data_IF_668572650792
#
_entry.id   IF_668572650792
#
_cell.length_a   1.000
_cell.length_b   1.000
_cell.length_c   1.000
_cell.angle_alpha   90.00
_cell.angle_beta   90.00
_cell.angle_gamma   90.00
#
_symmetry.space_group_name_H-M   'P 1'
#
loop_
_entity.id
_entity.type
_entity.pdbx_description
1 polymer ?
#
# COMPACT_ATOMS: atom_id res chain seq x y z
N UNK A 1 30.05 -42.15 63.68
CA UNK A 1 29.68 -40.88 63.84
C UNK A 1 29.42 -39.75 62.73
N UNK A 2 28.18 -39.57 62.66
CA UNK A 2 26.94 -38.95 61.94
C UNK A 2 27.15 -38.99 60.13
N UNK A 3 25.81 -39.48 60.13
CA UNK A 3 25.12 -39.61 58.58
C UNK A 3 25.09 -37.74 58.11
N UNK A 4 25.47 -37.96 56.70
CA UNK A 4 24.32 -37.53 55.54
C UNK A 4 24.51 -37.39 54.64
N UNK A 5 23.39 -38.44 53.95
CA UNK A 5 22.83 -38.52 52.49
C UNK A 5 22.23 -37.11 51.79
N UNK A 6 22.94 -37.27 50.40
CA UNK A 6 22.59 -36.27 49.85
C UNK A 6 21.91 -36.66 48.36
N UNK A 7 20.38 -36.73 48.35
CA UNK A 7 19.90 -37.21 47.46
C UNK A 7 19.69 -35.92 46.34
N UNK A 8 19.93 -35.93 45.34
CA UNK A 8 20.07 -34.62 44.22
C UNK A 8 18.42 -35.03 43.85
N UNK A 9 17.85 -34.08 44.28
CA UNK A 9 16.28 -33.60 43.78
C UNK A 9 16.97 -32.56 42.75
N UNK A 10 17.12 -33.55 41.38
CA UNK A 10 16.71 -32.64 40.09
C UNK A 10 15.70 -32.01 39.90
N UNK A 11 15.62 -30.69 40.22
CA UNK A 11 14.38 -29.83 39.93
C UNK A 11 14.01 -29.72 38.23
N UNK A 12 13.92 -30.42 37.56
CA UNK A 12 13.22 -30.23 36.60
C UNK A 12 12.60 -29.10 35.80
N UNK A 13 12.99 -27.95 35.65
CA UNK A 13 12.39 -27.28 35.51
C UNK A 13 11.46 -26.97 34.06
N UNK A 14 10.41 -27.43 34.01
CA UNK A 14 9.47 -27.57 33.28
C UNK A 14 9.68 -26.51 32.51
N UNK A 15 9.90 -26.19 31.28
CA UNK A 15 9.50 -24.75 30.74
C UNK A 15 8.32 -25.20 29.92
N UNK A 16 6.83 -25.63 30.44
CA UNK A 16 5.93 -25.49 29.82
C UNK A 16 5.90 -24.30 28.85
N UNK A 17 6.19 -24.14 27.36
CA UNK A 17 6.42 -23.56 26.43
C UNK A 17 4.69 -22.52 26.18
N UNK A 18 4.32 -22.08 26.80
CA UNK A 18 3.00 -21.28 26.64
C UNK A 18 2.61 -21.33 24.74
N UNK A 19 1.70 -22.32 25.04
CA UNK A 19 1.08 -22.20 23.58
C UNK A 19 0.29 -21.03 23.57
N UNK A 20 0.37 -20.64 22.10
CA UNK A 20 0.21 -19.43 21.56
C UNK A 20 -1.75 -19.42 21.42
N UNK A 21 -2.24 -18.76 22.26
CA UNK A 21 -3.69 -19.17 22.36
C UNK A 21 -4.69 -19.20 20.78
N UNK A 22 -3.97 -18.49 20.12
CA UNK A 22 -4.64 -18.55 18.46
C UNK A 22 -3.64 -18.51 17.76
N UNK A 23 -4.30 -19.29 16.84
CA UNK A 23 -3.80 -20.43 15.69
C UNK A 23 -4.10 -19.59 14.66
N UNK A 24 -3.35 -19.21 13.70
CA UNK A 24 -3.34 -18.26 12.57
C UNK A 24 -4.03 -19.12 10.86
N UNK A 25 -5.09 -18.58 10.52
CA UNK A 25 -5.85 -19.32 9.74
C UNK A 25 -5.68 -18.17 8.34
N UNK A 26 -5.28 -17.22 7.93
CA UNK A 26 -5.10 -15.99 6.94
C UNK A 26 -4.26 -14.95 7.17
N UNK A 27 -3.54 -14.73 6.26
CA UNK A 27 -2.60 -13.66 5.97
C UNK A 27 -3.55 -12.37 4.80
N UNK A 28 -3.33 -11.41 4.74
CA UNK A 28 -3.12 -10.23 3.72
C UNK A 28 -2.51 -9.19 3.50
N UNK A 29 -1.63 -9.03 3.09
CA UNK A 29 -0.61 -8.27 2.80
C UNK A 29 -0.91 -7.02 2.06
N UNK A 30 -0.94 -5.50 1.95
CA UNK A 30 -1.41 -4.46 0.94
C UNK A 30 0.11 -3.80 1.16
N UNK A 31 0.94 -3.62 0.24
CA UNK A 31 1.95 -2.95 0.12
C UNK A 31 2.58 -2.29 -1.15
N UNK A 32 2.81 -0.63 -0.74
CA UNK A 32 3.22 0.10 -1.47
C UNK A 32 4.61 -0.40 -2.13
N UNK A 33 4.91 -0.09 -3.23
CA UNK A 33 5.87 -0.21 -4.04
C UNK A 33 7.54 0.22 -3.29
N UNK A 34 8.21 -0.20 -3.90
CA UNK A 34 9.68 0.42 -3.39
C UNK A 34 10.01 1.25 -4.28
N UNK A 35 11.30 2.19 -3.32
CA UNK A 35 11.70 3.84 -3.96
C UNK A 35 11.68 3.42 -5.99
N UNK A 36 11.78 4.30 -5.89
CA UNK A 36 11.45 4.73 -7.48
C UNK A 36 12.07 6.05 -7.99
N UNK A 37 12.58 6.47 -9.44
CA UNK A 37 11.99 7.19 -10.39
C UNK A 37 10.82 8.48 -9.83
N UNK A 38 10.84 10.03 -9.99
CA UNK A 38 9.99 10.68 -9.60
C UNK A 38 9.08 10.30 -10.99
N UNK A 39 7.80 10.55 -10.15
CA UNK A 39 7.14 10.57 -11.47
C UNK A 39 7.52 12.29 -12.34
N UNK A 40 7.10 13.19 -11.22
CA UNK A 40 7.32 14.64 -11.37
C UNK A 40 8.83 15.47 -10.94
N UNK A 41 9.47 15.83 -11.69
CA UNK A 41 10.79 16.54 -11.06
C UNK A 41 10.39 18.07 -11.23
N UNK A 42 11.27 18.91 -9.73
CA UNK A 42 11.16 20.39 -9.97
C UNK A 42 11.44 20.55 -11.05
N UNK A 43 10.70 21.84 -11.76
CA UNK A 43 11.26 22.18 -12.63
C UNK A 43 12.27 23.47 -12.56
N UNK A 44 12.97 23.92 -13.96
CA UNK A 44 13.92 24.45 -14.12
C UNK A 44 15.18 24.62 -12.81
N UNK A 45 15.38 23.74 -11.80
CA UNK A 45 15.63 23.23 -10.36
C UNK A 45 16.29 22.44 -10.28
N UNK A 46 18.01 22.69 -10.51
CA UNK A 46 18.65 21.49 -10.74
C UNK A 46 18.44 20.68 -10.48
N UNK A 47 18.82 19.74 -12.06
CA UNK A 47 18.35 18.48 -12.43
C UNK A 47 19.18 17.23 -12.12
N UNK A 48 18.59 16.08 -11.08
CA UNK A 48 19.09 15.28 -10.97
C UNK A 48 19.41 13.88 -12.18
N UNK A 49 20.22 13.31 -11.93
CA UNK A 49 20.86 12.50 -13.51
C UNK A 49 20.56 11.07 -12.98
N UNK A 50 18.64 10.73 -13.16
CA UNK A 50 18.29 9.38 -13.30
C UNK A 50 18.71 8.65 -14.20
N UNK A 51 20.13 7.95 -14.14
CA UNK A 51 20.65 6.90 -15.31
C UNK A 51 20.48 5.77 -15.00
N UNK A 52 20.56 5.08 -16.15
CA UNK A 52 20.02 3.28 -16.18
C UNK A 52 20.59 2.61 -14.63
N UNK A 53 22.10 2.58 -14.44
CA UNK A 53 22.15 2.11 -13.56
C UNK A 53 21.47 1.86 -12.10
N UNK A 54 21.09 2.91 -11.88
CA UNK A 54 19.95 3.00 -10.86
C UNK A 54 19.00 1.70 -11.25
N UNK A 55 18.48 1.43 -12.24
CA UNK A 55 17.07 0.46 -12.41
C UNK A 55 17.95 -0.67 -12.82
N UNK A 56 19.32 -1.32 -12.33
CA UNK A 56 19.68 -2.65 -12.32
C UNK A 56 18.80 -4.02 -11.53
N UNK A 57 18.40 -5.03 -12.19
CA UNK A 57 17.54 -5.76 -11.44
C UNK A 57 18.79 -6.61 -10.28
N UNK A 58 18.82 -6.75 -9.14
CA UNK A 58 19.46 -7.20 -8.32
C UNK A 58 19.53 -8.71 -8.35
N UNK A 59 20.27 -9.55 -8.76
CA UNK A 59 20.27 -11.01 -8.93
C UNK A 59 19.28 -12.32 -7.84
N UNK A 60 19.40 -12.00 -7.17
CA UNK A 60 18.82 -12.76 -5.91
C UNK A 60 17.29 -12.15 -5.87
N UNK A 61 16.38 -10.89 -6.56
CA UNK A 61 15.50 -10.60 -6.92
C UNK A 61 14.70 -11.31 -8.13
N UNK A 62 15.84 -11.98 -8.97
CA UNK A 62 15.20 -12.51 -10.06
C UNK A 62 14.25 -13.81 -9.93
N UNK A 63 13.29 -14.29 -10.75
CA UNK A 63 11.90 -14.88 -10.13
C UNK A 63 11.63 -14.96 -11.79
N UNK A 64 10.66 -16.82 -12.32
CA UNK A 64 10.00 -16.72 -12.93
C UNK A 64 8.71 -16.31 -12.89
N UNK A 65 8.31 -15.03 -13.26
CA UNK A 65 6.27 -15.30 -13.42
C UNK A 65 6.25 -14.65 -14.13
N UNK A 66 4.22 -14.34 -14.48
CA UNK A 66 3.55 -14.38 -15.47
C UNK A 66 2.63 -13.40 -14.91
N UNK A 67 2.17 -12.21 -15.99
CA UNK A 67 1.20 -11.25 -15.90
C UNK A 67 0.25 -11.48 -16.37
N UNK A 68 -1.19 -11.49 -15.50
CA UNK A 68 -2.12 -11.77 -16.67
C UNK A 68 -3.46 -10.93 -15.94
N UNK A 69 -4.66 -11.04 -16.81
CA UNK A 69 -5.86 -10.30 -16.31
C UNK A 69 -5.97 -11.23 -15.16
N UNK A 70 -7.40 -11.10 -14.11
CA UNK A 70 -8.00 -11.41 -12.61
C UNK A 70 -8.70 -13.04 -13.69
N UNK A 71 -8.71 -13.26 -14.93
CA UNK A 71 -9.05 -13.86 -15.17
C UNK A 71 -7.97 -15.35 -16.07
N UNK A 72 -7.07 -14.99 -15.50
CA UNK A 72 -5.83 -15.54 -15.83
C UNK A 72 -5.31 -15.66 -17.66
N UNK A 73 -6.51 -14.21 -17.79
CA UNK A 73 -5.99 -14.26 -20.15
C UNK A 73 -4.75 -13.61 -19.84
N UNK A 74 -5.10 -12.69 -20.99
CA UNK A 74 -3.61 -11.84 -21.33
C UNK A 74 -3.47 -10.60 -20.60
N UNK A 75 -2.56 -9.99 -19.92
CA UNK A 75 -1.79 -9.24 -20.09
C UNK A 75 -2.94 -7.38 -20.19
N UNK A 76 -3.57 -7.10 -19.33
CA UNK A 76 -4.28 -5.64 -20.22
C UNK A 76 -3.37 -4.96 -20.35
N UNK A 77 -3.98 -3.48 -21.62
CA UNK A 77 -3.69 -2.16 -21.22
C UNK A 77 -3.01 -1.47 -20.04
N UNK A 78 -1.94 -0.71 -20.21
CA UNK A 78 -1.45 -0.51 -18.95
C UNK A 78 -1.52 1.53 -19.39
N UNK A 79 -2.73 1.78 -19.46
CA UNK A 79 -2.56 3.54 -19.88
C UNK A 79 -2.05 4.74 -19.20
N UNK A 80 -1.92 4.58 -18.01
CA UNK A 80 -1.63 5.13 -16.66
C UNK A 80 -0.07 5.18 -16.40
N UNK A 81 0.21 4.10 -17.28
CA UNK A 81 1.86 4.00 -16.91
C UNK A 81 2.41 4.58 -18.45
N UNK A 82 1.67 3.99 -19.37
CA UNK A 82 2.34 4.78 -20.78
C UNK A 82 2.13 6.53 -21.11
N UNK A 83 1.11 7.06 -20.55
CA UNK A 83 0.82 8.82 -19.93
C UNK A 83 2.23 9.13 -19.43
N UNK A 84 2.85 8.55 -18.36
CA UNK A 84 4.32 8.95 -17.58
C UNK A 84 5.57 8.69 -18.12
N UNK A 85 5.31 7.61 -18.86
CA UNK A 85 6.51 6.86 -19.52
C UNK A 85 6.58 7.45 -21.35
N UNK A 86 5.99 8.33 -21.72
CA UNK A 86 5.94 9.36 -22.88
C UNK A 86 6.86 10.22 -21.98
N UNK A 87 7.55 10.80 -21.17
CA UNK A 87 8.68 11.86 -20.62
C UNK A 87 9.97 10.96 -20.00
N UNK A 88 10.49 11.48 -20.60
CA UNK A 88 12.62 10.68 -20.39
C UNK A 88 12.98 12.41 -19.30
N UNK A 89 13.51 11.30 -18.52
CA UNK A 89 13.77 12.45 -17.13
C UNK A 89 15.40 12.57 -17.49
N UNK A 90 15.80 13.68 -16.81
CA UNK A 90 17.45 13.95 -16.98
C UNK A 90 18.78 12.37 -16.55
N UNK A 91 19.47 11.93 -17.50
CA UNK A 91 20.21 10.82 -17.10
C UNK A 91 19.67 9.64 -18.23
N UNK A 92 17.97 9.93 -18.90
CA UNK A 92 18.01 8.65 -19.78
C UNK A 92 16.63 8.05 -19.25
N UNK A 93 16.22 7.65 -18.16
CA UNK A 93 15.03 7.21 -17.38
C UNK A 93 14.03 7.60 -17.82
N UNK A 94 12.84 6.76 -17.26
CA UNK A 94 11.54 6.97 -17.25
C UNK A 94 11.13 7.74 -16.00
N UNK A 95 10.28 8.39 -15.64
CA UNK A 95 9.11 8.52 -14.75
C UNK A 95 8.66 7.45 -14.07
N UNK A 96 8.34 7.36 -13.12
CA UNK A 96 8.15 6.13 -11.65
C UNK A 96 8.34 4.97 -12.26
N UNK A 97 9.63 4.22 -12.46
CA UNK A 97 10.64 3.05 -12.00
C UNK A 97 10.80 2.97 -11.24
N UNK A 98 10.51 1.49 -11.08
CA UNK A 98 11.47 1.04 -9.41
C UNK A 98 12.42 0.70 -9.87
N UNK A 99 13.37 0.78 -8.77
CA UNK A 99 14.84 1.06 -8.70
C UNK A 99 15.59 -0.18 -8.26
N UNK A 100 16.57 -0.16 -8.10
CA UNK A 100 17.26 -1.60 -7.90
C UNK A 100 17.39 -1.29 -6.71
N UNK A 101 17.23 -0.17 -5.99
CA UNK A 101 16.91 0.61 -4.23
C UNK A 101 15.39 -0.33 -3.82
N UNK A 102 14.64 -0.05 -4.72
CA UNK A 102 13.23 -0.47 -4.12
C UNK A 102 13.38 -1.62 -4.96
N UNK A 103 13.99 -2.46 -5.35
CA UNK A 103 13.48 -4.12 -5.23
C UNK A 103 14.37 -4.57 -4.38
N UNK A 104 15.40 -4.11 -4.18
CA UNK A 104 15.57 -4.67 -2.31
C UNK A 104 14.96 -3.93 -1.27
N UNK A 105 14.53 -3.25 -1.26
CA UNK A 105 13.12 -2.81 -0.23
C UNK A 105 12.38 -4.24 -0.28
N UNK A 106 11.34 -4.27 -1.54
CA UNK A 106 10.66 -5.03 -1.79
C UNK A 106 11.22 -6.65 -1.46
N UNK A 107 12.22 -6.92 -1.63
CA UNK A 107 13.17 -8.37 -1.16
C UNK A 107 13.10 -8.05 0.74
N UNK A 108 13.57 -7.15 1.25
CA UNK A 108 13.64 -7.16 2.69
C UNK A 108 12.79 -7.24 3.18
N UNK A 109 11.32 -6.74 2.66
CA UNK A 109 9.91 -6.98 3.00
C UNK A 109 9.13 -8.60 2.73
N UNK A 110 9.95 -8.98 1.77
CA UNK A 110 9.63 -10.62 1.72
C UNK A 110 10.46 -11.65 2.93
N UNK A 111 11.43 -11.08 2.71
CA UNK A 111 12.29 -11.84 4.06
C UNK A 111 12.12 -11.61 5.49
N UNK A 112 11.10 -10.57 5.91
CA UNK A 112 10.67 -10.17 6.82
C UNK A 112 9.42 -11.34 7.07
N UNK A 113 8.75 -11.23 6.01
CA UNK A 113 6.91 -12.22 5.92
C UNK A 113 7.69 -13.53 6.14
N UNK A 114 8.91 -14.02 5.16
CA UNK A 114 9.32 -15.45 5.32
C UNK A 114 9.96 -15.95 7.07
N UNK A 115 10.18 -15.05 7.99
CA UNK A 115 10.55 -14.91 9.34
C UNK A 115 9.38 -15.23 10.21
N UNK A 116 8.25 -14.53 9.63
CA UNK A 116 6.99 -14.87 10.57
C UNK A 116 6.46 -15.81 9.62
N UNK A 117 6.44 -16.07 8.64
CA UNK A 117 5.03 -17.00 8.30
C UNK A 117 5.70 -18.14 7.73
N UNK A 118 7.54 -18.21 7.19
CA UNK A 118 7.52 -20.22 7.19
C UNK A 118 8.40 -20.16 8.49
N UNK A 119 9.48 -19.52 9.35
CA UNK A 119 10.45 -19.53 9.68
C UNK A 119 10.16 -19.75 11.37
N UNK A 120 9.10 -19.05 11.71
CA UNK A 120 8.34 -18.62 13.26
C UNK A 120 7.28 -19.58 13.57
N UNK A 121 5.96 -19.52 12.65
CA UNK A 121 4.81 -20.02 12.75
C UNK A 121 4.74 -21.06 11.57
N UNK A 122 5.41 -21.33 10.70
CA UNK A 122 5.55 -22.40 10.07
C UNK A 122 4.28 -22.66 9.15
N UNK A 123 3.39 -21.31 8.86
CA UNK A 123 2.51 -21.34 8.52
C UNK A 123 2.51 -21.56 6.03
N UNK A 124 3.19 -21.19 5.89
CA UNK A 124 3.30 -21.55 4.42
C UNK A 124 5.01 -22.69 4.08
N UNK A 125 4.79 -23.34 2.91
CA UNK A 125 5.62 -23.96 2.76
C UNK A 125 7.08 -22.72 2.15
N UNK A 126 8.21 -23.47 2.37
CA UNK A 126 9.44 -22.89 2.45
C UNK A 126 9.95 -22.20 0.79
N UNK A 127 8.66 -22.89 -0.32
CA UNK A 127 9.06 -23.35 -1.45
C UNK A 127 7.56 -22.28 -1.84
N UNK A 128 7.14 -21.26 -2.89
CA UNK A 128 6.48 -20.81 -3.13
C UNK A 128 5.29 -22.04 -4.36
N UNK A 129 3.69 -21.84 -3.53
CA UNK A 129 2.26 -22.43 -3.97
C UNK A 129 1.77 -21.55 -4.46
N UNK A 130 1.07 -21.78 -6.02
CA UNK A 130 0.04 -21.20 -6.30
C UNK A 130 -1.31 -21.84 -5.77
N UNK A 131 -1.11 -22.69 -4.74
CA UNK A 131 -1.97 -23.11 -3.76
C UNK A 131 -2.58 -22.45 -2.68
N UNK A 132 -0.95 -21.59 -1.79
CA UNK A 132 -1.21 -21.06 -0.67
C UNK A 132 -1.01 -19.62 -1.19
N UNK A 133 -0.77 -19.13 -2.23
CA UNK A 133 -0.29 -17.40 -2.16
C UNK A 133 -1.09 -17.20 -3.59
N UNK A 134 -1.76 -16.05 -3.35
CA UNK A 134 -2.59 -15.36 -4.32
C UNK A 134 -1.58 -14.13 -4.52
N UNK A 135 -1.90 -13.31 -5.61
CA UNK A 135 -0.73 -12.81 -6.11
C UNK A 135 -1.58 -11.22 -7.01
N UNK A 136 -1.84 -10.14 -6.60
CA UNK A 136 -2.88 -9.23 -7.38
C UNK A 136 -2.04 -7.91 -7.00
N UNK A 137 -1.68 -6.84 -8.13
CA UNK A 137 -1.11 -5.70 -8.82
C UNK A 137 -1.74 -5.24 -9.48
N UNK A 138 -1.13 -3.62 -8.93
CA UNK A 138 -2.38 -2.50 -10.26
C UNK A 138 -1.34 -2.86 -11.26
N UNK A 139 -1.79 -2.92 -12.89
CA UNK A 139 -1.10 -2.49 -13.71
C UNK A 139 -0.56 -1.47 -13.97
N UNK A 140 0.65 -1.44 -13.30
CA UNK A 140 1.85 -0.41 -13.14
C UNK A 140 2.99 -1.43 -13.13
N UNK A 141 3.94 -1.18 -14.10
CA UNK A 141 5.38 -2.13 -13.69
C UNK A 141 6.07 -2.10 -12.61
N UNK A 142 6.27 -0.91 -11.68
CA UNK A 142 6.84 -0.49 -10.72
C UNK A 142 6.29 -1.34 -9.30
N UNK A 143 5.06 -1.53 -9.73
CA UNK A 143 3.79 -2.45 -8.48
C UNK A 143 4.48 -3.95 -8.79
N UNK A 144 4.13 -4.61 -10.01
CA UNK A 144 4.13 -5.85 -10.43
C UNK A 144 6.00 -6.30 -10.25
N UNK A 145 6.72 -5.54 -10.75
CA UNK A 145 8.18 -5.62 -10.30
C UNK A 145 8.56 -5.61 -8.65
N UNK A 146 7.48 -4.82 -7.83
CA UNK A 146 7.66 -5.02 -6.67
C UNK A 146 7.14 -5.67 -5.76
N UNK A 147 6.24 -6.97 -6.58
CA UNK A 147 5.51 -8.04 -5.81
C UNK A 147 6.62 -9.32 -5.95
N UNK A 148 6.88 -8.91 -7.46
CA UNK A 148 8.07 -10.00 -7.63
C UNK A 148 8.98 -9.86 -6.85
N UNK A 149 9.71 -8.99 -6.61
CA UNK A 149 10.92 -8.75 -5.82
C UNK A 149 10.62 -9.62 -4.25
N UNK A 150 9.18 -8.64 -3.87
CA UNK A 150 8.81 -9.64 -2.40
C UNK A 150 8.71 -11.14 -2.41
N UNK A 151 8.04 -11.76 -3.30
CA UNK A 151 7.71 -13.44 -3.89
C UNK A 151 9.24 -13.73 -3.59
N UNK A 152 10.52 -13.37 -4.32
CA UNK A 152 11.65 -13.63 -4.21
C UNK A 152 12.32 -13.52 -3.24
N UNK A 153 11.99 -12.76 -2.23
CA UNK A 153 12.47 -12.91 -0.77
C UNK A 153 11.96 -13.73 0.28
N UNK A 154 10.61 -14.05 -0.01
CA UNK A 154 9.81 -14.42 1.10
C UNK A 154 9.69 -15.93 0.62
N UNK A 155 10.33 -16.85 -0.63
CA UNK A 155 10.56 -17.85 -0.69
C UNK A 155 11.89 -18.34 -0.86
N UNK A 156 12.88 -16.83 -1.22
CA UNK A 156 14.22 -17.13 -1.80
C UNK A 156 14.67 -17.62 -2.74
N UNK A 157 14.00 -17.25 -3.86
CA UNK A 157 13.98 -17.73 -5.21
C UNK A 157 13.30 -18.82 -5.01
N UNK A 158 12.88 -19.83 -4.38
CA UNK A 158 12.42 -21.07 -4.39
C UNK A 158 10.95 -21.26 -4.98
N UNK A 159 10.91 -21.83 -6.55
CA UNK A 159 9.65 -21.53 -6.93
C UNK A 159 9.66 -22.98 -7.79
N UNK A 160 8.81 -23.75 -7.71
CA UNK A 160 8.85 -25.10 -8.80
C UNK A 160 7.77 -24.87 -10.01
N UNK A 161 7.50 -23.64 -9.82
CA UNK A 161 6.37 -22.96 -10.87
C UNK A 161 6.03 -21.89 -10.94
N UNK A 162 5.80 -21.09 -12.34
CA UNK A 162 6.07 -19.80 -12.88
C UNK A 162 4.80 -19.03 -11.67
N UNK A 163 5.10 -17.94 -11.24
CA UNK A 163 4.18 -17.13 -9.94
C UNK A 163 2.98 -16.11 -10.59
N UNK A 164 2.09 -16.45 -11.16
CA UNK A 164 1.13 -15.74 -11.31
C UNK A 164 0.78 -14.26 -10.92
N UNK A 165 0.87 -12.77 -11.38
CA UNK A 165 0.53 -11.72 -10.77
C UNK A 165 -0.81 -11.41 -11.35
N UNK A 166 -1.76 -11.34 -10.96
CA UNK A 166 -2.83 -10.80 -11.34
C UNK A 166 -2.91 -9.58 -11.69
N UNK A 167 -3.94 -9.00 -12.80
CA UNK A 167 -3.82 -7.18 -12.79
C UNK A 167 -5.29 -7.19 -13.96
N UNK A 168 -5.86 -6.32 -13.15
CA UNK A 168 -7.10 -5.42 -13.55
C UNK A 168 -6.74 -4.62 -15.26
N UNK A 169 -7.97 -4.01 -15.52
CA UNK A 169 -8.03 -2.91 -16.78
C UNK A 169 -8.19 -1.65 -15.49
N UNK A 170 -7.73 -0.48 -16.07
CA UNK A 170 -7.60 0.68 -15.67
C UNK A 170 -9.09 1.27 -14.72
N UNK A 171 -9.79 1.15 -15.83
CA UNK A 171 -11.25 1.48 -15.57
C UNK A 171 -12.30 0.94 -14.72
N UNK A 172 -11.87 -0.72 -14.10
CA UNK A 172 -11.97 -1.52 -13.01
C UNK A 172 -11.06 -1.78 -11.90
N UNK A 173 -9.89 -1.56 -11.94
CA UNK A 173 -9.09 -0.96 -10.89
C UNK A 173 -9.69 -0.81 -9.65
N UNK A 174 -9.72 -1.74 -8.45
CA UNK A 174 -10.16 -1.54 -7.24
C UNK A 174 -9.15 -0.96 -6.18
N UNK A 175 -7.51 -0.99 -6.30
CA UNK A 175 -6.05 -1.33 -5.51
C UNK A 175 -5.70 0.40 -5.83
N UNK A 176 -6.48 0.99 -6.10
CA UNK A 176 -6.27 2.46 -5.89
C UNK A 176 -7.45 3.28 -5.72
N UNK A 177 -7.55 4.28 -5.59
CA UNK A 177 -8.92 5.37 -5.57
C UNK A 177 -9.26 5.64 -7.32
N UNK A 178 -10.20 5.22 -7.85
CA UNK A 178 -10.14 4.97 -9.51
C UNK A 178 -11.39 5.98 -9.81
N UNK A 179 -10.45 7.28 -10.09
CA UNK A 179 -11.06 8.46 -11.01
C UNK A 179 -11.43 8.12 -12.54
N UNK A 180 -10.81 7.11 -12.90
CA UNK A 180 -11.33 6.87 -14.31
C UNK A 180 -12.88 5.79 -14.50
N UNK A 181 -12.71 5.05 -13.61
CA UNK A 181 -13.85 4.07 -13.07
C UNK A 181 -15.06 4.54 -12.62
N UNK A 182 -14.59 5.55 -11.61
CA UNK A 182 -15.81 6.28 -10.87
C UNK A 182 -16.45 7.97 -11.23
N UNK A 183 -17.09 7.98 -11.72
CA UNK A 183 -17.57 9.50 -12.03
C UNK A 183 -17.60 10.48 -10.55
N UNK A 184 -18.66 9.87 -10.12
CA UNK A 184 -18.80 10.54 -8.84
C UNK A 184 -17.64 10.74 -7.65
N UNK A 185 -16.84 9.72 -7.68
CA UNK A 185 -15.26 10.24 -7.28
C UNK A 185 -14.23 10.85 -7.79
N UNK A 186 -14.28 11.21 -9.00
CA UNK A 186 -13.47 11.92 -10.10
C UNK A 186 -14.16 13.61 -9.75
N UNK A 187 -15.52 13.51 -9.46
CA UNK A 187 -15.89 15.08 -9.38
C UNK A 187 -15.81 15.34 -8.23
N UNK A 188 -16.09 14.44 -7.07
CA UNK A 188 -15.61 15.15 -5.47
C UNK A 188 -14.09 15.65 -5.81
N UNK A 189 -13.33 14.53 -5.70
CA UNK A 189 -12.15 14.76 -5.79
C UNK A 189 -11.51 16.05 -7.19
N UNK A 190 -12.11 16.04 -8.07
CA UNK A 190 -11.56 17.33 -8.34
C UNK A 190 -11.70 18.76 -8.15
N UNK A 191 -12.67 18.78 -7.78
CA UNK A 191 -12.85 20.06 -6.45
C UNK A 191 -11.60 20.35 -5.16
N UNK A 192 -11.76 19.09 -4.74
CA UNK A 192 -10.40 18.92 -3.73
C UNK A 192 -9.27 18.92 -3.91
N UNK A 193 -8.58 18.39 -5.15
CA UNK A 193 -7.07 18.70 -5.57
C UNK A 193 -7.54 19.55 -6.02
N UNK A 194 -7.85 20.40 -6.79
CA UNK A 194 -7.82 22.04 -6.92
C UNK A 194 -7.85 23.64 -5.80
N UNK A 195 -8.70 22.41 -4.99
CA UNK A 195 -8.44 23.87 -3.75
C UNK A 195 -7.44 23.59 -2.84
N UNK A 196 -7.01 22.44 -2.89
CA UNK A 196 -5.80 21.95 -1.50
C UNK A 196 -4.42 22.63 -1.76
N UNK A 197 -4.28 22.89 -2.93
CA UNK A 197 -3.16 23.85 -3.10
C UNK A 197 -2.98 25.43 -2.58
N UNK A 198 -4.65 25.80 -2.68
CA UNK A 198 -4.75 27.59 -1.76
C UNK A 198 -5.46 27.43 -0.58
N UNK A 199 -5.63 26.54 -0.11
CA UNK A 199 -5.68 26.20 1.40
C UNK A 199 -4.50 27.26 2.44
N UNK A 200 -4.84 28.11 3.24
CA UNK A 200 -4.36 29.35 3.40
C UNK A 200 -3.22 29.29 3.32
N UNK A 201 -2.57 28.27 4.76
CA UNK A 201 -1.26 27.60 5.17
C UNK A 201 -0.52 26.87 4.39
N UNK A 202 -0.94 26.20 3.64
CA UNK A 202 -0.45 25.63 2.13
C UNK A 202 -0.09 26.71 1.35
N UNK A 203 -1.40 27.54 0.67
CA UNK A 203 -0.59 28.31 -0.18
C UNK A 203 0.57 29.37 0.11
N UNK A 204 0.30 29.72 1.42
CA UNK A 204 1.65 30.72 1.65
C UNK A 204 2.92 30.03 1.70
N UNK A 205 2.87 28.83 2.26
CA UNK A 205 4.10 28.22 2.02
C UNK A 205 4.43 27.56 1.12
N UNK A 206 3.28 27.34 -0.04
CA UNK A 206 3.84 27.18 -1.18
C UNK A 206 4.40 28.54 -1.94
N UNK A 207 3.74 29.65 -1.91
CA UNK A 207 4.25 30.99 -2.38
C UNK A 207 5.83 31.21 -1.93
N UNK A 208 6.21 30.81 -0.37
CA UNK A 208 7.86 31.18 -0.01
C UNK A 208 8.52 29.57 -0.53
N UNK A 209 8.12 28.93 -0.49
CA UNK A 209 9.10 27.87 -1.03
C UNK A 209 9.13 28.23 -2.23
N UNK A 210 8.45 28.00 -3.24
CA UNK A 210 8.66 28.62 -4.62
C UNK A 210 9.61 29.62 -5.09
N UNK A 211 9.50 30.69 -4.08
CA UNK A 211 10.23 31.66 -4.30
C UNK A 211 11.79 31.60 -3.99
N UNK A 212 11.43 30.53 -2.85
CA UNK A 212 13.14 30.16 -2.09
C UNK A 212 13.70 29.10 -3.18
N UNK A 213 12.94 28.58 -4.13
CA UNK A 213 13.40 27.59 -5.09
C UNK A 213 13.89 28.35 -6.60
N UNK A 214 13.66 29.95 -6.87
CA UNK A 214 13.58 30.53 -8.03
C UNK A 214 12.63 30.20 -8.73
N UNK A 215 11.22 28.95 -8.55
CA UNK A 215 10.40 29.06 -9.34
C UNK A 215 9.51 30.29 -9.33
N UNK A 216 9.29 30.42 -11.11
CA UNK A 216 8.17 31.28 -11.30
C UNK A 216 6.95 31.29 -11.31
N UNK A 217 6.42 31.68 -10.98
CA UNK A 217 4.81 31.84 -10.45
C UNK A 217 3.76 31.12 -11.89
N UNK A 218 3.95 31.08 -12.76
CA UNK A 218 3.11 30.79 -13.60
C UNK A 218 3.12 28.99 -13.79
N UNK A 219 4.21 28.36 -12.94
CA UNK A 219 4.85 27.09 -12.95
C UNK A 219 3.49 26.44 -11.93
N UNK A 220 2.71 25.30 -12.68
CA UNK A 220 2.15 24.36 -11.57
C UNK A 220 3.05 22.99 -11.27
N UNK A 221 3.26 23.88 -9.62
CA UNK A 221 3.94 22.74 -8.66
C UNK A 221 3.46 23.09 -7.44
N UNK A 222 3.18 22.11 -6.38
CA UNK A 222 2.37 21.47 -5.43
C UNK A 222 3.78 20.93 -4.37
N UNK A 223 2.92 20.78 -3.36
CA UNK A 223 3.87 19.91 -2.44
C UNK A 223 3.98 18.76 -2.04
N UNK A 224 2.75 17.88 -2.80
CA UNK A 224 3.04 16.50 -3.42
C UNK A 224 4.19 16.26 -4.29
N UNK A 225 4.23 17.01 -5.70
CA UNK A 225 4.94 17.21 -6.80
C UNK A 225 6.48 17.41 -6.00
N UNK A 226 6.72 18.68 -5.18
CA UNK A 226 7.86 18.70 -4.39
C UNK A 226 8.65 17.38 -3.32
N UNK A 227 7.04 17.18 -2.92
CA UNK A 227 7.80 15.72 -2.18
C UNK A 227 8.03 14.65 -2.28
N UNK A 228 7.34 14.16 -4.01
CA UNK A 228 7.80 13.09 -4.99
C UNK A 228 9.22 13.32 -5.61
N UNK A 229 9.65 14.54 -5.84
CA UNK A 229 10.90 14.69 -6.21
C UNK A 229 12.41 14.70 -5.47
N UNK A 230 11.54 15.02 -4.08
CA UNK A 230 12.52 15.78 -3.17
C UNK A 230 12.80 14.00 -2.27
N UNK A 231 11.89 13.32 -1.97
CA UNK A 231 12.24 11.88 -1.53
C UNK A 231 12.47 10.98 -2.48
N UNK A 232 12.59 11.34 -4.02
CA UNK A 232 13.55 10.10 -4.48
C UNK A 232 14.29 10.64 -4.28
N UNK A 233 15.05 11.68 -5.10
CA UNK A 233 16.44 12.08 -4.86
C UNK A 233 16.97 11.58 -3.53
N UNK A 234 16.56 11.79 -2.41
CA UNK A 234 17.34 11.63 -0.78
C UNK A 234 16.88 10.02 -0.75
N UNK A 235 16.27 8.99 -1.27
CA UNK A 235 16.78 7.88 -1.06
C UNK A 235 17.75 7.18 -2.54
N UNK A 236 17.94 7.80 -3.00
CA UNK A 236 18.83 7.45 -3.66
C UNK A 236 20.68 8.45 -3.77
N UNK A 237 20.48 8.74 -2.97
CA UNK A 237 21.67 9.84 -2.42
C UNK A 237 21.98 11.39 -3.78
N UNK A 238 20.99 11.01 -4.80
CA UNK A 238 20.88 12.45 -5.56
C UNK A 238 20.99 13.73 -5.19
N UNK A 239 21.84 14.92 -5.97
CA UNK A 239 21.81 16.22 -5.27
C UNK A 239 20.59 16.78 -5.09
N UNK A 240 19.90 17.44 -3.91
CA UNK A 240 18.86 17.99 -4.02
C UNK A 240 19.34 19.57 -4.07
N UNK A 241 17.77 20.46 -4.59
CA UNK A 241 18.42 21.98 -3.87
C UNK A 241 18.51 22.53 -2.62
N UNK A 242 19.81 22.96 -1.74
CA UNK A 242 20.08 23.59 -0.48
C UNK A 242 18.95 23.88 0.22
N UNK A 243 17.77 24.13 -0.64
CA UNK A 243 16.50 25.07 0.20
C UNK A 243 15.97 24.41 0.61
N UNK A 244 15.63 22.69 0.12
CA UNK A 244 14.98 21.53 0.97
C UNK A 244 15.53 20.88 2.03
N UNK A 245 16.49 21.73 2.33
CA UNK A 245 17.13 21.05 3.93
C UNK A 245 16.92 21.92 4.97
N UNK A 246 15.81 22.91 4.77
CA UNK A 246 15.38 23.48 5.45
C UNK A 246 13.76 23.27 5.54
N UNK A 247 13.11 22.98 3.78
CA UNK A 247 12.16 22.80 4.07
C UNK A 247 12.02 21.72 4.24
N UNK A 248 12.32 20.43 4.75
CA UNK A 248 12.06 18.93 4.24
C UNK A 248 10.77 18.76 5.23
N UNK A 249 10.98 19.03 6.79
CA UNK A 249 9.75 18.64 7.56
C UNK A 249 8.28 18.85 6.85
N UNK A 250 8.28 20.95 6.71
CA UNK A 250 6.95 21.33 6.07
C UNK A 250 6.62 21.17 4.69
N UNK A 251 7.31 20.30 3.79
CA UNK A 251 6.96 19.94 2.24
C UNK A 251 6.38 18.01 2.86
N UNK A 252 7.20 17.14 3.41
CA UNK A 252 6.11 16.20 4.30
C UNK A 252 4.97 16.16 4.65
N UNK A 253 4.89 17.47 5.56
CA UNK A 253 3.72 17.95 6.36
C UNK A 253 2.77 18.40 5.60
N UNK A 254 2.96 19.90 4.25
CA UNK A 254 2.20 20.10 3.37
C UNK A 254 1.54 19.03 2.54
N UNK A 255 2.39 18.29 2.11
CA UNK A 255 1.89 16.55 0.91
C UNK A 255 0.59 16.14 1.45
N UNK A 256 0.75 15.94 3.14
CA UNK A 256 -0.21 14.90 4.00
C UNK A 256 -0.93 16.23 3.96
N UNK A 257 -1.34 17.12 4.47
CA UNK A 257 -2.22 17.95 4.79
C UNK A 257 -3.07 17.84 3.47
N UNK A 258 -2.46 18.10 2.44
CA UNK A 258 -3.23 18.12 0.59
C UNK A 258 -4.19 17.08 0.78
N UNK A 259 -3.24 15.74 1.24
CA UNK A 259 -3.75 14.45 0.79
C UNK A 259 -5.12 14.08 1.53
N UNK A 260 -4.69 14.52 3.01
CA UNK A 260 -5.65 14.65 4.29
C UNK A 260 -7.01 15.23 3.73
N UNK A 261 -6.99 16.72 3.28
CA UNK A 261 -7.70 17.29 2.42
C UNK A 261 -8.51 16.27 2.00
N UNK A 262 -8.08 16.00 0.21
CA UNK A 262 -8.76 15.83 -0.36
C UNK A 262 -9.46 13.92 -0.48
N UNK A 263 -8.62 13.40 0.64
CA UNK A 263 -9.64 12.10 1.02
C UNK A 263 -10.38 12.51 1.83
N UNK A 264 -10.46 13.87 2.98
CA UNK A 264 -11.56 14.10 3.88
C UNK A 264 -12.18 12.99 4.76
N UNK A 265 -11.59 12.87 5.97
CA UNK A 265 -11.80 11.44 6.33
C UNK A 265 -13.02 11.56 7.37
N UNK A 266 -13.40 12.93 7.53
CA UNK A 266 -15.03 13.47 8.25
C UNK A 266 -15.83 13.09 6.95
N UNK A 267 -15.50 12.92 5.47
CA UNK A 267 -16.85 12.25 4.39
C UNK A 267 -16.48 11.02 3.98
N UNK A 268 -17.54 10.13 4.75
CA UNK A 268 -17.21 8.75 4.75
C UNK A 268 -17.80 8.45 3.41
N UNK A 269 -18.26 9.09 2.52
CA UNK A 269 -18.66 8.91 1.21
C UNK A 269 -17.41 8.47 0.33
N UNK A 270 -16.48 9.64 0.47
CA UNK A 270 -15.34 9.57 -0.66
C UNK A 270 -14.25 8.75 -0.04
N UNK A 271 -14.14 8.08 1.58
CA UNK A 271 -13.72 6.97 1.78
C UNK A 271 -14.45 5.67 1.39
N UNK A 272 -15.71 5.65 1.12
CA UNK A 272 -16.01 4.00 0.59
C UNK A 272 -15.92 4.30 -0.78
N UNK A 273 -15.94 5.31 -1.36
CA UNK A 273 -15.57 5.37 -3.14
C UNK A 273 -14.24 5.60 -3.63
N UNK A 274 -13.29 5.47 -2.25
CA UNK A 274 -11.80 5.17 -2.63
C UNK A 274 -11.31 3.95 -2.21
N UNK A 275 -11.89 3.27 -1.41
CA UNK A 275 -11.12 2.17 -0.56
C UNK A 275 -12.41 0.60 -0.49
N UNK A 276 -13.64 1.44 -0.68
CA UNK A 276 -14.63 0.08 -0.33
C UNK A 276 -14.73 -0.54 -0.86
N UNK A 277 -14.40 -0.84 -2.31
CA UNK A 277 -14.48 -2.43 -2.35
C UNK A 277 -13.43 -3.53 -2.31
N UNK A 278 -12.26 -2.67 -1.91
CA UNK A 278 -11.14 -3.19 -1.33
C UNK A 278 -11.33 -3.32 -0.61
N UNK A 279 -11.97 -2.90 0.81
CA UNK A 279 -12.25 -3.47 1.91
C UNK A 279 -13.28 -4.15 1.85
N UNK A 280 -14.08 -4.49 1.06
CA UNK A 280 -14.98 -5.65 0.76
C UNK A 280 -13.94 -6.75 0.52
N UNK A 281 -13.43 -6.58 -0.73
CA UNK A 281 -12.34 -7.85 -1.10
C UNK A 281 -11.70 -8.82 0.63
N UNK A 282 -11.45 -7.79 1.30
CA UNK A 282 -10.49 -8.31 2.30
C UNK A 282 -11.46 -9.07 3.69
N UNK A 283 -12.44 -8.16 3.72
CA UNK A 283 -13.62 -8.83 4.35
C UNK A 283 -13.92 -9.96 3.85
N UNK A 284 -14.72 -10.14 2.80
CA UNK A 284 -14.71 -11.53 2.04
C UNK A 284 -13.78 -12.83 1.83
N UNK A 285 -12.63 -12.47 1.67
CA UNK A 285 -11.36 -13.16 2.34
C UNK A 285 -11.37 -14.00 3.66
N UNK A 286 -11.82 -13.21 4.40
CA UNK A 286 -11.69 -13.74 5.73
C UNK A 286 -13.12 -14.17 5.83
N UNK A 287 -14.18 -14.03 5.69
CA UNK A 287 -15.43 -14.88 5.54
C UNK A 287 -15.33 -15.91 5.02
N UNK A 288 -15.22 -16.33 3.69
CA UNK A 288 -14.75 -17.64 2.81
C UNK A 288 -13.87 -18.18 4.08
N UNK A 289 -12.61 -17.97 4.23
CA UNK A 289 -11.95 -18.94 5.28
C UNK A 289 -12.92 -19.20 6.66
N UNK A 290 -13.60 -18.43 6.66
CA UNK A 290 -14.54 -18.57 7.97
C UNK A 290 -15.37 -19.98 8.28
N UNK A 291 -15.86 -19.55 6.73
CA UNK A 291 -17.04 -20.68 6.51
C UNK A 291 -16.95 -21.90 5.84
N UNK A 292 -15.18 -21.99 5.63
CA UNK A 292 -14.67 -23.51 4.92
C UNK A 292 -15.57 -23.59 3.54
N UNK A 293 -15.92 -22.39 2.74
CA UNK A 293 -16.03 -22.55 1.76
C UNK A 293 -15.70 -22.27 0.58
N UNK A 294 -13.85 -22.11 0.61
CA UNK A 294 -13.42 -21.60 -0.25
C UNK A 294 -13.66 -22.69 -1.86
N UNK A 295 -13.64 -21.82 -2.99
CA UNK A 295 -13.86 -23.03 -4.18
C UNK A 295 -12.91 -22.89 -4.60
N UNK A 296 -11.68 -21.81 -4.26
CA UNK A 296 -10.67 -22.09 -4.92
C UNK A 296 -10.03 -22.18 -3.62
N UNK A 297 -9.05 -23.64 -3.49
CA UNK A 297 -8.41 -24.16 -2.70
C UNK A 297 -7.65 -23.53 -1.59
N UNK A 298 -7.86 -23.60 -0.39
CA UNK A 298 -7.39 -23.35 0.94
C UNK A 298 -6.21 -22.29 1.07
N UNK A 299 -6.37 -20.86 0.48
CA UNK A 299 -5.69 -19.77 0.29
C UNK A 299 -5.09 -19.23 1.70
N UNK A 300 -3.76 -19.25 2.03
CA UNK A 300 -2.97 -18.84 3.31
C UNK A 300 -2.30 -17.25 3.31
N UNK A 301 -2.23 -17.03 2.01
CA UNK A 301 -1.52 -15.54 1.95
C UNK A 301 -2.25 -15.14 0.50
N UNK A 302 -2.39 -13.67 0.66
CA UNK A 302 -3.30 -12.83 -0.02
C UNK A 302 -1.82 -11.34 -0.62
N UNK A 303 -1.31 -11.30 -1.28
CA UNK A 303 -0.28 -10.41 -1.54
C UNK A 303 -1.13 -9.19 -2.58
N UNK A 304 -1.27 -7.78 -2.12
CA UNK A 304 -1.67 -6.99 -3.17
C UNK A 304 -0.68 -5.59 -2.73
N UNK A 305 -0.16 -5.37 -4.35
CA UNK A 305 0.30 -4.44 -4.90
C UNK A 305 -0.32 -2.96 -5.43
N UNK A 306 -0.16 -2.24 -4.20
CA UNK A 306 -0.53 -0.87 -4.20
C UNK A 306 0.21 0.19 -4.50
N UNK A 307 -0.35 1.31 -3.88
CA UNK A 307 0.09 2.75 -4.05
C UNK A 307 -0.07 3.39 -2.56
N UNK A 308 0.79 4.51 -2.47
CA UNK A 308 0.35 5.20 -1.43
C UNK A 308 -1.06 5.73 -1.20
N UNK A 309 -1.44 6.27 -2.06
CA UNK A 309 -2.75 6.73 -2.43
C UNK A 309 -4.05 5.49 -1.76
N UNK A 310 -3.71 4.30 -1.88
CA UNK A 310 -4.43 3.32 -1.34
C UNK A 310 -4.52 2.88 -0.41
N UNK A 311 -2.89 3.05 0.44
CA UNK A 311 -2.66 2.92 1.78
C UNK A 311 -3.14 3.85 2.86
N UNK A 312 -2.89 5.23 2.50
CA UNK A 312 -3.53 6.57 3.73
C UNK A 312 -5.03 6.20 3.52
N UNK A 313 -6.06 6.39 2.34
CA UNK A 313 -7.22 6.06 3.08
C UNK A 313 -7.82 4.48 3.39
N UNK A 314 -6.81 3.92 3.18
CA UNK A 314 -7.07 2.70 3.96
C UNK A 314 -7.03 2.73 5.81
N UNK A 315 -5.93 3.55 5.99
CA UNK A 315 -5.33 3.51 7.15
C UNK A 315 -6.40 4.67 8.06
N UNK A 316 -6.81 5.73 6.68
CA UNK A 316 -8.17 6.53 7.58
C UNK A 316 -9.23 5.71 7.59
N UNK A 317 -9.48 4.74 6.83
CA UNK A 317 -11.13 4.07 6.85
C UNK A 317 -11.17 3.19 8.18
N UNK A 318 -9.35 2.50 8.12
CA UNK A 318 -9.17 1.90 9.90
C UNK A 318 -9.48 2.89 11.00
N UNK A 319 -9.04 4.19 11.07
CA UNK A 319 -8.89 4.53 12.02
C UNK A 319 -7.76 5.28 13.06
N UNK A 320 -6.54 4.78 11.94
CA UNK A 320 -5.09 4.92 12.51
C UNK A 320 -4.11 5.36 12.10
N UNK A 321 -4.61 6.67 10.97
CA UNK A 321 -3.90 7.37 9.71
C UNK A 321 -2.92 7.79 10.72
N UNK A 322 -1.59 7.86 10.88
CA UNK A 322 -0.83 8.69 11.67
C UNK A 322 -0.28 10.33 11.13
N UNK A 323 -0.97 10.49 10.61
CA UNK A 323 -0.43 11.95 9.50
C UNK A 323 1.11 11.98 9.03
N UNK A 324 0.99 11.05 8.57
CA UNK A 324 2.49 10.46 7.63
C UNK A 324 2.18 10.31 6.51
N UNK A 325 2.81 10.31 5.23
CA UNK A 325 3.20 9.36 4.01
C UNK A 325 3.88 8.38 4.14
N UNK A 326 3.13 7.15 3.23
CA UNK A 326 3.70 5.66 3.96
C UNK A 326 4.57 5.99 3.25
N UNK A 327 5.96 5.27 3.78
CA UNK A 327 7.31 5.15 3.35
C UNK A 327 7.16 4.48 1.85
N UNK A 328 8.53 4.13 1.50
CA UNK A 328 8.59 2.85 -0.02
C UNK A 328 8.43 1.72 0.81
N UNK A 329 8.06 0.56 0.38
CA UNK A 329 7.52 -0.46 0.68
C UNK A 329 7.00 -0.55 1.82
N UNK A 330 5.85 0.49 2.17
CA UNK A 330 5.17 0.07 3.62
C UNK A 330 3.92 -0.53 3.35
N UNK A 331 3.73 -1.47 4.19
CA UNK A 331 2.48 -2.35 4.23
C UNK A 331 1.74 -2.10 5.01
N UNK A 332 0.42 -2.92 4.88
CA UNK A 332 -0.71 -3.20 6.38
C UNK A 332 -0.94 -4.27 5.98
N UNK A 333 -0.73 -4.95 7.23
CA UNK A 333 -0.86 -7.00 6.99
C UNK A 333 -2.42 -6.93 7.88
N UNK A 334 -2.80 -8.07 7.52
CA UNK A 334 -3.97 -8.49 8.41
C UNK A 334 -4.07 -9.76 8.22
N UNK A 335 -4.17 -10.65 10.10
CA UNK A 335 -3.47 -11.54 10.16
C UNK A 335 -5.14 -12.08 10.73
N UNK A 336 -5.81 -13.01 10.18
CA UNK A 336 -6.96 -13.42 10.65
C UNK A 336 -6.53 -15.58 11.83
N UNK A 337 -7.02 -15.41 13.07
CA UNK A 337 -6.35 -16.01 14.03
C UNK A 337 -7.46 -16.62 14.78
N UNK A 338 -7.79 -18.00 14.66
CA UNK A 338 -8.80 -18.65 15.40
C UNK A 338 -8.10 -18.74 16.97
N UNK A 339 -9.07 -18.79 18.40
CA UNK A 339 -8.65 -19.25 19.20
C UNK A 339 -9.15 -20.56 19.68
N UNK A 340 -7.69 -21.28 19.98
CA UNK A 340 -7.86 -22.70 19.97
C UNK A 340 -9.04 -23.55 20.93
N UNK A 341 -9.25 -22.63 21.84
CA UNK A 341 -10.18 -23.34 22.89
C UNK A 341 -11.94 -22.87 22.38
N UNK A 342 -11.83 -21.32 22.24
CA UNK A 342 -13.51 -21.15 22.01
C UNK A 342 -13.62 -21.05 20.32
N UNK A 343 -12.74 -21.53 19.69
CA UNK A 343 -12.93 -21.50 18.36
C UNK A 343 -13.02 -20.31 17.58
N UNK A 344 -13.24 -18.99 18.81
CA UNK A 344 -13.89 -17.58 18.07
C UNK A 344 -13.05 -17.10 17.08
N UNK A 345 -13.02 -16.29 16.30
CA UNK A 345 -12.10 -15.57 15.21
C UNK A 345 -12.16 -14.11 15.52
N UNK A 346 -10.65 -13.87 15.67
CA UNK A 346 -9.95 -12.32 15.72
C UNK A 346 -9.51 -12.06 14.33
N UNK A 347 -9.04 -10.49 14.18
CA UNK A 347 -8.27 -9.65 13.50
C UNK A 347 -7.22 -8.80 13.99
N UNK A 348 -5.28 -9.32 13.63
CA UNK A 348 -4.95 -8.57 14.27
C UNK A 348 -4.12 -7.86 12.91
N UNK A 349 -4.09 -6.18 13.27
CA UNK A 349 -3.68 -5.37 11.75
C UNK A 349 -2.16 -4.85 12.47
N UNK A 350 -0.92 -4.88 11.33
CA UNK A 350 -0.13 -3.87 11.75
C UNK A 350 0.14 -3.29 10.84
N UNK A 351 0.57 -2.21 10.82
CA UNK A 351 1.54 -1.09 9.56
C UNK A 351 2.56 -0.67 10.36
N UNK A 352 3.67 -1.54 9.20
CA UNK A 352 4.99 -1.19 8.74
C UNK A 352 5.30 -2.38 10.18
N UNK A 353 5.09 -3.06 10.34
CA UNK A 353 5.38 -4.00 11.35
C UNK A 353 4.94 -3.62 13.04
N UNK A 354 4.28 -2.33 13.02
CA UNK A 354 3.98 -2.34 14.49
C UNK A 354 2.02 -2.40 14.27
N UNK A 355 1.74 -3.14 15.29
CA UNK A 355 0.54 -3.74 15.96
C UNK A 355 -0.51 -2.67 16.13
N UNK A 356 -1.75 -2.27 15.93
CA UNK A 356 -2.83 -1.16 15.71
C UNK A 356 -3.79 -2.18 16.40
N UNK A 357 -4.35 -1.23 17.63
CA UNK A 357 -5.48 -0.85 18.07
C UNK A 357 -6.68 -0.36 17.22
N UNK A 358 -7.59 -1.19 16.71
CA UNK A 358 -8.67 -0.30 15.74
C UNK A 358 -9.78 -0.05 16.56
N UNK A 359 -9.78 0.93 16.53
CA UNK A 359 -11.11 2.09 16.78
C UNK A 359 -12.11 1.33 16.53
N UNK A 360 -12.95 0.85 17.81
CA UNK A 360 -14.02 0.27 18.09
C UNK A 360 -13.78 -1.50 18.21
N UNK A 361 -12.53 -1.93 18.07
CA UNK A 361 -12.16 -3.19 18.09
C UNK A 361 -11.86 -3.16 20.08
N UNK A 362 -12.13 -3.93 21.12
CA UNK A 362 -11.82 -4.17 22.54
C UNK A 362 -10.29 -4.65 22.84
N UNK A 363 -9.42 -4.78 21.92
CA UNK A 363 -7.82 -5.54 21.97
C UNK A 363 -7.16 -5.37 20.68
N UNK A 364 -6.09 -5.61 20.26
CA UNK A 364 -5.17 -5.89 19.65
C UNK A 364 -5.90 -7.05 18.63
N UNK A 365 -5.91 -8.08 19.47
CA UNK A 365 -6.88 -8.99 18.95
C UNK A 365 -7.91 -8.63 18.41
N UNK A 366 -8.19 -8.31 17.56
CA UNK A 366 -10.26 -7.62 17.59
C UNK A 366 -10.60 -8.77 17.01
N UNK A 367 -11.93 -9.17 18.07
CA UNK A 367 -13.10 -9.92 17.70
C UNK A 367 -13.35 -9.92 16.05
N UNK A 368 -13.45 -10.68 15.47
CA UNK A 368 -14.20 -10.67 13.80
C UNK A 368 -15.45 -9.84 13.35
N UNK A 369 -16.22 -10.31 14.43
CA UNK A 369 -17.58 -9.25 14.67
C UNK A 369 -17.72 -7.49 15.06
N UNK A 370 -16.62 -7.07 15.94
CA UNK A 370 -16.18 -6.08 16.23
C UNK A 370 -15.44 -5.23 14.84
N UNK A 371 -14.92 -5.74 14.30
CA UNK A 371 -14.09 -5.60 13.44
C UNK A 371 -14.46 -5.30 12.04
N UNK A 372 -15.72 -6.50 11.39
CA UNK A 372 -16.57 -6.35 10.66
C UNK A 372 -17.82 -5.08 10.41
N UNK A 373 -18.05 -4.47 12.12
CA UNK A 373 -18.62 -3.50 12.64
C UNK A 373 -17.77 -2.07 11.99
N UNK A 374 -16.68 -2.42 12.59
CA UNK A 374 -15.82 -1.12 12.13
C UNK A 374 -15.59 -1.11 10.65
N UNK A 375 -15.30 -1.81 10.14
CA UNK A 375 -15.62 -1.36 8.36
C UNK A 375 -16.47 -1.25 8.07
N UNK A 376 -17.52 -1.76 8.63
CA UNK A 376 -18.62 -1.99 7.78
C UNK A 376 -19.61 -0.88 6.40
N UNK A 377 -19.10 0.42 7.81
CA UNK A 377 -19.55 1.80 7.20
C UNK A 377 -18.43 2.27 5.92
N UNK A 378 -17.57 1.70 5.39
CA UNK A 378 -16.48 2.14 4.54
C UNK A 378 -16.72 0.95 3.17
N UNK A 379 -17.05 -0.14 3.71
CA UNK A 379 -16.80 -1.15 2.48
C UNK A 379 -17.92 -1.45 1.66
N UNK A 380 -17.93 -1.70 0.24
CA UNK A 380 -18.52 -1.62 -0.53
C UNK A 380 -18.63 -2.46 -1.44
N UNK A 381 -19.56 -3.64 -2.00
CA UNK A 381 -19.89 -4.77 -2.96
C UNK A 381 -19.63 -3.79 -4.17
N UNK A 382 -19.47 -4.42 -5.47
CA UNK A 382 -19.16 -4.29 -6.60
C UNK A 382 -20.44 -3.27 -7.33
N UNK A 383 -21.51 -4.21 -6.77
CA UNK A 383 -22.71 -3.06 -7.27
C UNK A 383 -23.10 -1.53 -6.98
N UNK A 384 -22.80 -2.16 -5.54
CA UNK A 384 -23.12 -0.65 -4.25
C UNK A 384 -22.00 0.02 -5.27
N UNK A 385 -20.77 0.15 -5.23
CA UNK A 385 -19.85 0.86 -5.64
C UNK A 385 -20.36 1.35 -7.69
N UNK A 386 -20.34 0.39 -8.64
CA UNK A 386 -20.54 1.21 -9.49
C UNK A 386 -22.01 1.28 -9.07
N UNK A 387 -22.90 1.70 -8.63
CA UNK A 387 -24.34 2.41 -8.46
C UNK A 387 -24.46 3.87 -7.81
N UNK A 388 -23.23 3.61 -6.79
CA UNK A 388 -22.70 5.35 -6.32
C UNK A 388 -21.88 6.12 -7.43
N UNK A 389 -20.48 4.96 -8.06
CA UNK A 389 -20.06 5.82 -9.12
C UNK A 389 -21.02 6.22 -10.34
N UNK A 390 -21.90 5.93 -10.70
CA UNK A 390 -22.74 6.55 -11.61
C UNK A 390 -23.95 7.79 -10.92
N UNK A 391 -24.40 7.44 -10.22
CA UNK A 391 -25.06 8.50 -9.86
C UNK A 391 -24.54 9.83 -9.64
N UNK A 392 -25.38 10.76 -10.45
CA UNK A 392 -25.09 12.04 -10.56
C UNK A 392 -26.04 13.11 -9.79
N UNK A 393 -26.74 12.63 -9.10
CA UNK A 393 -28.27 13.44 -8.61
C UNK A 393 -28.16 13.94 -7.48
N UNK A 394 -26.47 13.91 -6.71
CA UNK A 394 -26.62 14.95 -5.59
C UNK A 394 -25.45 15.94 -5.30
N UNK A 395 -24.80 16.51 -6.39
CA UNK A 395 -23.80 17.33 -6.31
C UNK A 395 -24.28 19.13 -6.05
N UNK A 396 -24.23 19.52 -5.13
CA UNK A 396 -24.47 21.28 -5.16
C UNK A 396 -23.73 22.27 -6.26
N UNK A 397 -24.58 22.87 -7.33
CA UNK A 397 -24.53 23.45 -8.30
C UNK A 397 -23.55 24.46 -7.41
N UNK A 398 -22.17 23.96 -7.54
CA UNK A 398 -21.15 25.53 -7.12
C UNK A 398 -20.19 25.22 -8.31
N UNK A 399 -20.83 25.04 -9.61
CA UNK A 399 -19.29 25.86 -10.49
C UNK A 399 -19.51 26.92 -10.45
N UNK A 400 -18.07 27.62 -10.66
CA UNK A 400 -17.67 28.81 -11.45
C UNK A 400 -18.50 28.41 -12.99
N UNK A 401 -19.02 29.39 -13.42
CA UNK A 401 -19.26 29.63 -15.04
C UNK A 401 -18.14 30.04 -15.26
N UNK A 402 -17.75 29.68 -16.47
CA UNK A 402 -17.01 29.79 -17.77
C UNK A 402 -15.02 30.03 -16.71
N UNK A 403 -14.34 29.87 -17.44
CA UNK A 403 -13.19 29.89 -18.32
C UNK A 403 -13.22 29.19 -19.20
N UNK A 404 -13.14 29.33 -20.68
CA UNK A 404 -13.06 28.62 -22.02
C UNK A 404 -11.95 27.79 -22.22
N UNK A 405 -12.17 26.75 -23.30
CA UNK A 405 -11.09 25.98 -24.06
C UNK A 405 -9.68 27.16 -24.37
N UNK A 406 -8.64 26.26 -24.00
CA UNK A 406 -7.77 26.29 -24.23
C UNK A 406 -6.28 25.44 -23.54
#
# INVERSE_FOLDING_TARGET
MVVLGAAGLGSTFWWQKKTDPYELKLVQVLFRHGARTPLKSIPDVLEAQWVPDLLEVPAHTNIDYMVTDLQGGPRPPAPVEDSYRAKTLAGGTHPGQLTTMGMQQMYDLGVRLRKQYIQDVAFLTPSFSHKEVYIRSTNIVRTIESAKCLVAGLFQQKQTEIVPIFTEEAEREVLYPNYYGCKLLKLHSGYRWAESSTLPDIASDLRSIQSALGIQSHQRLDFIHIRDDMVARETHGLPCPAVLDSWRARVEQRAVDMIYHIFDPSNREILQLCVGPFLHILLNNMEMKVQGSALDGDRKLFLYSVHDTTLMPCLMALGVFDMRWPPYAADITLELHQHQQTKQYYVKISYVGQDQKIPGCSDVYCPLGEFKQALAMYALTEESYHTRCNSTQDVPSQSPRNTSRL
#
